data_IF_125549786663
#
_entry.id   IF_125549786663
#
_cell.length_a   1.000
_cell.length_b   1.000
_cell.length_c   1.000
_cell.angle_alpha   90.00
_cell.angle_beta   90.00
_cell.angle_gamma   90.00
#
_symmetry.space_group_name_H-M   'P 1'
#
loop_
_entity.id
_entity.type
_entity.pdbx_description
1 polymer ?
#
# COMPACT_ATOMS: atom_id res chain seq x y z
N UNK A 1 -9.04 28.73 10.52
CA UNK A 1 -7.76 29.01 10.64
C UNK A 1 -6.97 28.63 9.17
N UNK A 2 -6.09 29.52 8.75
CA UNK A 2 -5.26 28.38 7.25
C UNK A 2 -4.15 28.07 8.35
N UNK A 3 -4.10 26.94 7.89
CA UNK A 3 -2.79 26.01 7.98
C UNK A 3 -1.69 25.67 7.45
N UNK A 4 -0.88 25.72 6.90
CA UNK A 4 0.33 25.21 6.02
C UNK A 4 -0.32 24.38 5.45
N UNK A 5 -0.02 23.82 3.96
CA UNK A 5 -0.36 22.43 3.02
C UNK A 5 0.55 21.29 4.42
N UNK A 6 1.61 21.68 4.58
CA UNK A 6 1.85 20.30 5.18
C UNK A 6 2.09 19.85 6.55
N UNK A 7 0.65 20.68 7.42
CA UNK A 7 -0.10 20.22 8.35
C UNK A 7 -1.14 19.53 7.95
N UNK A 8 -1.18 19.37 6.66
CA UNK A 8 -2.87 18.97 6.25
C UNK A 8 -2.04 17.84 5.45
N UNK A 9 -1.22 17.88 5.14
CA UNK A 9 -0.82 16.11 4.24
C UNK A 9 -0.24 15.34 5.35
N UNK A 10 0.72 16.23 6.61
CA UNK A 10 0.93 14.27 7.85
C UNK A 10 -1.11 14.48 8.40
N UNK A 11 -1.58 15.34 8.43
CA UNK A 11 -2.87 14.96 9.72
C UNK A 11 -3.65 13.61 8.46
N UNK A 12 -3.47 14.26 7.19
CA UNK A 12 -4.12 13.09 6.02
C UNK A 12 -3.57 12.39 6.20
N UNK A 13 -2.44 12.16 6.07
CA UNK A 13 -1.36 10.99 5.77
C UNK A 13 -1.69 10.08 7.53
N UNK A 14 -1.75 10.08 8.16
CA UNK A 14 -1.91 9.37 9.70
C UNK A 14 -3.25 9.26 9.53
N UNK A 15 -3.96 10.36 9.28
CA UNK A 15 -5.43 9.81 9.25
C UNK A 15 -6.21 8.61 8.33
N UNK A 16 -5.15 8.54 7.05
CA UNK A 16 -5.33 7.26 5.76
C UNK A 16 -4.93 6.60 6.84
N UNK A 17 -3.76 6.05 7.05
CA UNK A 17 -3.34 4.65 7.31
C UNK A 17 -4.25 4.76 8.67
N UNK A 18 -4.86 4.85 10.06
CA UNK A 18 -5.38 4.47 11.19
C UNK A 18 -6.54 3.73 10.36
N UNK A 19 -7.15 4.87 9.14
CA UNK A 19 -8.30 4.31 8.52
C UNK A 19 -7.71 2.84 7.82
N UNK A 20 -6.67 2.74 7.02
CA UNK A 20 -6.51 1.46 5.81
C UNK A 20 -5.64 0.77 7.32
N UNK A 21 -5.43 0.82 8.48
CA UNK A 21 -5.19 -0.43 9.26
C UNK A 21 -6.58 -1.00 9.79
N UNK A 22 -7.31 -0.26 10.12
CA UNK A 22 -8.87 -0.33 10.59
C UNK A 22 -9.69 -1.17 9.97
N UNK A 23 -9.28 -0.89 8.73
CA UNK A 23 -10.26 -1.49 7.53
C UNK A 23 -9.54 -3.11 7.12
N UNK A 24 -8.13 -2.96 7.04
CA UNK A 24 -7.32 -4.31 6.90
C UNK A 24 -7.55 -5.22 8.12
N UNK A 25 -7.71 -4.85 9.06
CA UNK A 25 -7.88 -5.84 10.04
C UNK A 25 -9.17 -6.47 10.59
N UNK A 26 -10.08 -6.07 9.08
CA UNK A 26 -11.35 -7.05 9.25
C UNK A 26 -10.76 -8.22 8.82
N UNK A 27 -9.92 -7.72 8.06
CA UNK A 27 -9.54 -9.35 7.08
C UNK A 27 -8.60 -9.56 7.60
N UNK A 28 -7.77 -9.35 8.86
CA UNK A 28 -6.72 -10.14 9.14
C UNK A 28 -5.48 -9.89 8.95
N UNK A 29 -5.38 -8.98 7.71
CA UNK A 29 -4.49 -8.50 7.26
C UNK A 29 -3.23 -7.28 7.46
N UNK A 30 -2.33 -7.03 7.88
CA UNK A 30 -1.68 -5.64 8.34
C UNK A 30 -1.62 -4.93 6.83
N UNK A 31 -0.99 -4.02 6.85
CA UNK A 31 -0.76 -3.08 5.74
C UNK A 31 -0.12 -3.93 5.09
N UNK A 32 1.43 -3.96 5.11
CA UNK A 32 2.30 -4.49 4.67
C UNK A 32 2.07 -5.83 3.91
N UNK A 33 1.45 -6.32 4.69
CA UNK A 33 0.34 -7.77 4.08
C UNK A 33 -0.11 -7.44 2.84
N UNK A 34 -1.01 -6.32 2.70
CA UNK A 34 -1.78 -5.81 1.48
C UNK A 34 -0.99 -5.43 1.02
N UNK A 35 -0.07 -4.53 0.73
CA UNK A 35 0.82 -4.34 -0.10
C UNK A 35 1.79 -5.02 -0.94
N UNK A 36 1.77 -6.29 -0.06
CA UNK A 36 2.63 -7.73 -0.60
C UNK A 36 1.84 -8.06 -1.43
N UNK A 37 0.25 -8.72 -1.07
CA UNK A 37 -0.15 -9.63 -2.17
C UNK A 37 -1.15 -8.28 -3.19
N UNK A 38 -1.05 -7.14 -3.27
CA UNK A 38 -1.52 -6.34 -4.35
C UNK A 38 -0.18 -5.79 -5.51
N UNK A 39 1.53 -6.06 -4.93
CA UNK A 39 2.15 -5.97 -5.62
C UNK A 39 2.32 -7.35 -6.56
N UNK A 40 1.81 -8.66 -5.96
CA UNK A 40 2.02 -10.00 -6.68
C UNK A 40 0.66 -10.11 -7.33
N UNK A 41 0.06 -9.34 -7.13
CA UNK A 41 -1.44 -10.02 -7.68
C UNK A 41 -1.30 -9.64 -9.63
N UNK A 42 -0.03 -8.41 -9.45
CA UNK A 42 0.28 -8.23 -10.95
C UNK A 42 1.15 -9.91 -11.47
N UNK A 43 1.82 -9.72 -11.36
CA UNK A 43 2.71 -10.95 -11.81
C UNK A 43 3.71 -11.64 -10.44
N UNK A 44 3.50 -13.26 -10.74
CA UNK A 44 4.97 -13.53 -9.88
C UNK A 44 6.35 -12.86 -9.92
N UNK A 45 7.08 -12.38 -8.89
CA UNK A 45 8.15 -11.77 -8.97
C UNK A 45 9.33 -12.83 -8.29
N UNK A 46 10.45 -12.64 -8.48
CA UNK A 46 11.25 -13.20 -7.55
C UNK A 46 11.58 -12.49 -6.26
N UNK A 47 12.28 -12.98 -5.71
CA UNK A 47 12.48 -12.49 -4.25
C UNK A 47 13.34 -11.24 -4.29
N UNK A 48 13.96 -10.75 -5.37
CA UNK A 48 14.71 -9.99 -5.61
C UNK A 48 13.85 -8.47 -6.02
N UNK A 49 13.05 -9.27 -7.11
CA UNK A 49 12.47 -7.90 -7.80
C UNK A 49 11.30 -7.49 -6.64
N UNK A 50 10.68 -8.69 -5.39
CA UNK A 50 9.87 -8.01 -4.44
C UNK A 50 10.66 -7.22 -3.70
N UNK A 51 11.71 -7.77 -3.06
CA UNK A 51 12.80 -6.58 -2.43
C UNK A 51 12.67 -5.27 -2.86
N UNK A 52 13.18 -5.00 -4.27
CA UNK A 52 13.50 -3.88 -5.00
C UNK A 52 12.24 -3.11 -4.88
N UNK A 53 11.01 -3.58 -4.95
CA UNK A 53 9.38 -2.82 -4.81
C UNK A 53 9.32 -2.18 -3.41
N UNK A 54 9.33 -3.32 -2.44
CA UNK A 54 9.04 -2.75 -1.04
C UNK A 54 10.01 -1.87 -0.69
N UNK A 55 11.22 -2.32 -0.90
CA UNK A 55 12.29 -1.40 0.11
C UNK A 55 11.84 0.13 0.43
N UNK A 56 11.43 0.94 -0.64
CA UNK A 56 11.25 2.31 -0.72
C UNK A 56 9.47 2.73 -0.04
N UNK A 57 8.90 1.53 0.95
CA UNK A 57 7.73 1.51 1.37
C UNK A 57 8.12 1.13 3.13
N UNK A 58 8.97 0.01 2.73
CA UNK A 58 9.30 -0.44 4.86
C UNK A 58 10.62 -0.12 4.83
N UNK A 59 11.40 0.56 3.74
CA UNK A 59 12.71 0.62 4.35
C UNK A 59 13.74 -0.45 4.39
N UNK A 60 14.76 -0.58 4.62
CA UNK A 60 16.14 -1.89 4.09
C UNK A 60 16.16 -2.96 5.28
N UNK A 61 15.12 -2.97 6.15
CA UNK A 61 15.25 -3.71 7.52
C UNK A 61 14.79 -5.20 6.79
N UNK A 62 15.68 -6.40 6.77
CA UNK A 62 16.24 -7.26 5.81
C UNK A 62 14.85 -8.12 6.98
N UNK A 63 15.32 -8.01 7.97
CA UNK A 63 14.37 -8.90 9.47
C UNK A 63 13.03 -8.80 9.02
N UNK A 64 12.36 -7.63 9.12
CA UNK A 64 11.00 -7.15 8.73
C UNK A 64 10.55 -7.69 7.75
N UNK A 65 11.53 -7.57 6.32
CA UNK A 65 10.73 -8.02 5.32
C UNK A 65 10.58 -9.65 5.61
N UNK A 66 11.56 -10.17 6.08
CA UNK A 66 11.95 -11.89 6.59
C UNK A 66 10.41 -12.42 7.10
N UNK A 67 10.20 -11.78 8.02
CA UNK A 67 9.01 -11.90 8.83
C UNK A 67 8.20 -12.02 8.34
N UNK A 68 7.34 -10.47 7.77
CA UNK A 68 6.48 -10.52 7.22
C UNK A 68 5.83 -11.48 6.05
N UNK A 69 7.21 -11.83 4.64
CA UNK A 69 7.25 -12.59 3.64
C UNK A 69 6.66 -14.17 4.58
N UNK A 70 7.26 -14.86 5.76
CA UNK A 70 7.27 -15.41 6.59
C UNK A 70 5.60 -15.99 7.30
N UNK A 71 5.47 -14.82 7.13
CA UNK A 71 3.62 -14.75 7.97
C UNK A 71 3.11 -15.37 6.70
N UNK A 72 2.84 -14.76 5.66
CA UNK A 72 2.31 -15.07 4.54
C UNK A 72 2.10 -16.17 4.01
N UNK A 73 3.62 -16.71 3.77
CA UNK A 73 3.60 -18.13 3.52
C UNK A 73 3.14 -19.12 4.64
N UNK A 74 2.78 -19.00 6.23
CA UNK A 74 2.45 -19.40 6.98
C UNK A 74 0.89 -19.58 7.18
N UNK A 75 0.22 -18.73 6.32
CA UNK A 75 -1.02 -18.55 6.30
C UNK A 75 -1.10 -19.16 5.17
N UNK A 76 -0.78 -19.41 4.23
CA UNK A 76 -0.82 -20.21 2.72
C UNK A 76 -1.29 -19.28 1.96
N UNK A 77 -1.36 -17.81 1.62
CA UNK A 77 -1.58 -16.60 0.91
C UNK A 77 -0.58 -16.56 -0.04
N UNK A 78 0.97 -17.15 0.05
CA UNK A 78 1.89 -16.85 -1.01
C UNK A 78 3.04 -18.30 -1.08
N UNK A 79 2.96 -18.40 -2.59
CA UNK A 79 3.68 -19.93 -2.54
C UNK A 79 4.72 -19.22 -3.49
N UNK A 80 5.95 -20.31 -3.57
CA UNK A 80 7.37 -20.79 -4.47
C UNK A 80 6.63 -21.16 -5.44
N UNK A 81 7.31 -20.70 -6.45
CA UNK A 81 6.65 -21.71 -7.85
C UNK A 81 8.39 -21.42 -8.86
N UNK A 82 9.07 -22.26 -8.78
CA UNK A 82 10.25 -21.68 -9.89
C UNK A 82 10.74 -20.61 -10.32
N UNK A 83 11.81 -20.43 -8.25
CA UNK A 83 12.02 -19.36 -7.89
C UNK A 83 11.65 -17.89 -7.65
N UNK A 84 9.92 -17.92 -8.02
CA UNK A 84 9.08 -16.81 -7.92
C UNK A 84 8.11 -16.73 -7.20
N UNK A 85 7.99 -15.91 -6.64
CA UNK A 85 6.91 -15.66 -5.40
C UNK A 85 5.74 -15.36 -6.25
N UNK A 86 4.76 -15.84 -5.41
CA UNK A 86 3.31 -16.34 -6.56
C UNK A 86 1.73 -15.96 -5.31
N UNK A 87 0.99 -15.51 -5.87
CA UNK A 87 -0.49 -15.91 -4.67
C UNK A 87 -0.95 -17.31 -4.77
N UNK A 88 -0.36 -17.87 -3.75
CA UNK A 88 -1.86 -18.88 -3.94
C UNK A 88 -3.29 -18.52 -4.18
N UNK A 89 -4.39 -19.68 -4.32
CA UNK A 89 -5.37 -19.35 -4.71
C UNK A 89 -6.01 -19.07 -3.62
N UNK A 90 -5.59 -19.06 -2.14
CA UNK A 90 -6.45 -18.70 -1.23
C UNK A 90 -5.39 -16.92 -1.19
N UNK A 91 -4.53 -16.81 -1.04
CA UNK A 91 -3.66 -15.23 -1.48
C UNK A 91 -4.58 -14.83 -2.58
N UNK A 92 -4.66 -15.10 -3.34
CA UNK A 92 -6.00 -14.43 -4.80
C UNK A 92 -7.29 -13.96 -4.04
N UNK A 93 -7.38 -14.95 -3.78
CA UNK A 93 -9.29 -14.80 -3.01
C UNK A 93 -9.21 -13.47 -1.98
N UNK A 94 -8.04 -13.70 -0.95
CA UNK A 94 -7.91 -12.52 -0.05
C UNK A 94 -7.64 -11.46 -0.60
N UNK A 95 -6.47 -11.09 -1.84
CA UNK A 95 -6.48 -9.96 -2.73
C UNK A 95 -7.95 -9.58 -2.85
N UNK A 96 -8.44 -9.83 -3.61
CA UNK A 96 -10.02 -9.58 -4.25
C UNK A 96 -10.83 -9.35 -3.25
N UNK A 97 -10.98 -9.77 -2.23
CA UNK A 97 -11.77 -9.78 -0.98
C UNK A 97 -11.32 -8.00 -0.28
N UNK A 98 -10.01 -7.91 -0.09
CA UNK A 98 -9.27 -6.95 0.29
C UNK A 98 -9.21 -5.57 -0.16
N UNK A 99 -9.17 -5.87 -1.87
CA UNK A 99 -9.67 -4.63 -2.92
C UNK A 99 -10.80 -4.04 -2.92
N UNK A 100 -12.00 -5.06 -2.61
CA UNK A 100 -13.09 -4.64 -2.92
C UNK A 100 -13.48 -3.44 -1.49
N UNK A 101 -12.90 -3.95 -0.16
CA UNK A 101 -13.25 -3.40 0.66
C UNK A 101 -12.36 -2.37 0.77
N UNK A 102 -11.11 -2.20 0.56
CA UNK A 102 -10.14 -0.95 0.52
C UNK A 102 -11.21 0.19 -0.78
N UNK A 103 -11.62 -0.28 -1.56
CA UNK A 103 -12.41 0.73 -3.00
C UNK A 103 -13.24 1.45 -1.79
N UNK A 104 -14.18 0.39 -1.03
CA UNK A 104 -14.95 1.27 -1.11
C UNK A 104 -14.89 1.90 0.18
N UNK A 105 -13.90 1.76 1.16
CA UNK A 105 -13.32 3.05 1.74
C UNK A 105 -12.68 4.27 1.20
N UNK A 106 -12.15 3.80 0.01
CA UNK A 106 -12.10 5.52 -0.52
C UNK A 106 -13.06 6.04 -1.21
N UNK A 107 -14.12 5.53 -1.32
CA UNK A 107 -15.15 6.11 -1.51
C UNK A 107 -15.77 6.72 -0.72
N UNK A 108 -16.00 6.46 0.61
CA UNK A 108 -15.73 7.31 2.12
C UNK A 108 -15.41 8.53 2.00
N UNK A 109 -13.88 8.07 1.78
CA UNK A 109 -12.86 8.74 2.31
C UNK A 109 -13.47 10.12 1.21
N UNK A 110 -13.52 10.16 0.36
CA UNK A 110 -14.04 10.83 -1.01
C UNK A 110 -15.24 11.76 -1.23
N UNK A 111 -15.94 11.23 -0.04
CA UNK A 111 -17.35 11.91 0.04
C UNK A 111 -17.31 13.81 -0.03
N UNK A 112 -18.54 13.74 -0.72
CA UNK A 112 -18.39 15.01 -1.15
C UNK A 112 -17.05 15.76 -1.80
N UNK A 113 -16.08 15.20 -2.70
CA UNK A 113 -15.18 15.60 -3.26
C UNK A 113 -15.27 15.01 -5.27
N UNK A 114 -15.52 15.76 -5.73
CA UNK A 114 -15.44 16.01 -7.07
C UNK A 114 -14.09 14.90 -7.66
N UNK A 115 -14.42 14.30 -8.71
CA UNK A 115 -13.56 13.29 -9.67
C UNK A 115 -12.48 14.36 -10.02
N UNK A 116 -13.09 15.64 -10.34
CA UNK A 116 -11.96 16.63 -10.99
C UNK A 116 -11.15 17.09 -10.13
N UNK A 117 -11.84 17.30 -8.81
CA UNK A 117 -10.83 17.97 -7.59
C UNK A 117 -9.85 17.11 -7.16
N UNK A 118 -10.30 15.40 -6.93
CA UNK A 118 -9.41 14.88 -6.45
C UNK A 118 -7.98 14.35 -7.72
N UNK A 119 -8.74 14.85 -8.71
CA UNK A 119 -7.13 14.64 -10.05
C UNK A 119 -6.31 15.74 -9.67
N UNK A 120 -6.88 16.80 -9.47
CA UNK A 120 -6.18 18.52 -9.68
C UNK A 120 -5.33 18.23 -8.22
N UNK A 121 -5.91 17.41 -6.81
CA UNK A 121 -5.24 17.37 -6.08
C UNK A 121 -3.78 16.39 -6.14
N UNK A 122 -4.05 15.49 -6.78
CA UNK A 122 -3.27 14.57 -7.10
C UNK A 122 -1.64 15.46 -8.15
N UNK A 123 -2.51 15.90 -8.89
CA UNK A 123 -1.38 16.47 -9.90
C UNK A 123 -0.69 17.72 -9.18
N UNK A 124 -0.98 18.48 -8.26
CA UNK A 124 -0.40 19.37 -7.33
C UNK A 124 0.37 18.71 -6.35
N UNK A 125 -0.08 17.45 -5.57
CA UNK A 125 0.97 17.33 -4.61
C UNK A 125 1.99 16.35 -5.45
N UNK A 126 1.85 15.84 -6.41
CA UNK A 126 2.73 15.72 -7.57
C UNK A 126 4.05 16.76 -8.27
N UNK A 127 3.48 17.62 -8.56
CA UNK A 127 4.64 18.64 -8.93
C UNK A 127 5.24 19.06 -7.83
N UNK A 128 4.81 19.62 -6.67
CA UNK A 128 5.04 20.10 -5.69
C UNK A 128 5.98 19.15 -4.70
N UNK A 129 6.08 17.61 -5.29
CA UNK A 129 6.77 16.92 -4.69
C UNK A 129 8.26 16.43 -5.62
N UNK A 130 8.00 17.09 -6.72
CA UNK A 130 8.87 16.67 -7.30
C UNK A 130 10.16 17.98 -7.57
N UNK A 131 9.39 19.10 -7.12
CA UNK A 131 10.01 20.46 -7.09
C UNK A 131 10.97 20.21 -6.06
N UNK A 132 10.06 19.82 -4.94
CA UNK A 132 10.94 20.21 -3.06
C UNK A 132 11.88 19.12 -3.37
N UNK A 133 11.99 17.69 -3.89
CA UNK A 133 13.06 16.80 -4.04
C UNK A 133 14.30 17.60 -5.21
N UNK A 134 13.90 17.99 -6.25
CA UNK A 134 14.78 18.65 -6.64
C UNK A 134 15.70 19.78 -6.28
N UNK A 135 15.04 20.75 -5.14
CA UNK A 135 15.58 21.79 -4.22
C UNK A 135 16.11 21.57 -2.91
N UNK A 136 16.32 20.18 -2.57
CA UNK A 136 16.61 19.35 -1.76
C UNK A 136 18.14 18.62 -2.19
N UNK A 137 18.35 18.98 -3.34
CA UNK A 137 20.05 18.43 -4.20
C UNK A 137 21.07 19.53 -3.65
#
# INVERSE_FOLDING_TARGET
MNKPIGYWIKRLDAALEGHLDATLARLRLSRRQWQTLNVLAESPLSPGQLEGILNPLWGSDKRLRENELAALVGHGLIIMIDDRITLSESGHAKYLEAQRIVEESRKDLSMGIGIDEYAMALSVLERMTLNAERLAR
#
